data_IF_058826375765
#
_entry.id   IF_058826375765
#
_cell.length_a   1.000
_cell.length_b   1.000
_cell.length_c   1.000
_cell.angle_alpha   90.00
_cell.angle_beta   90.00
_cell.angle_gamma   90.00
#
_symmetry.space_group_name_H-M   'P 1'
#
loop_
_entity.id
_entity.type
_entity.pdbx_description
1 polymer ?
#
# COMPACT_ATOMS: atom_id res chain seq x y z
N UNK A 1 26.61 24.99 10.74
CA UNK A 1 26.76 23.57 10.18
C UNK A 1 25.54 23.65 9.39
N UNK A 2 26.12 23.55 8.29
CA UNK A 2 25.91 23.02 6.56
C UNK A 2 25.27 21.60 6.36
N UNK A 3 23.88 21.90 6.90
CA UNK A 3 23.34 20.16 6.52
C UNK A 3 22.35 20.03 4.79
N UNK A 4 23.40 19.94 4.22
CA UNK A 4 23.05 19.54 2.58
C UNK A 4 22.43 18.34 2.87
N UNK A 5 21.14 18.37 2.21
CA UNK A 5 20.46 17.61 2.38
C UNK A 5 20.64 16.81 0.93
N UNK A 6 21.34 15.44 0.73
CA UNK A 6 21.83 14.75 -0.10
C UNK A 6 20.65 14.55 -1.03
N UNK A 7 21.26 15.04 -1.82
CA UNK A 7 20.55 15.03 -3.32
C UNK A 7 19.31 13.40 -3.49
N UNK A 8 17.97 13.45 -3.06
CA UNK A 8 17.49 12.12 -3.44
C UNK A 8 17.52 11.75 -4.65
N UNK A 9 17.79 9.85 -4.75
CA UNK A 9 18.30 9.44 -6.24
C UNK A 9 17.50 9.81 -6.95
N UNK A 10 17.61 10.51 -8.62
CA UNK A 10 16.65 9.92 -9.58
C UNK A 10 17.04 9.27 -10.46
N UNK A 11 16.06 8.67 -11.32
CA UNK A 11 16.20 8.17 -12.69
C UNK A 11 17.11 8.85 -13.85
N UNK A 12 16.08 10.08 -13.59
CA UNK A 12 17.46 10.81 -14.41
C UNK A 12 19.19 11.56 -14.17
N UNK A 13 19.05 11.42 -12.97
CA UNK A 13 20.51 11.83 -12.42
C UNK A 13 20.92 10.11 -12.92
N UNK A 14 20.71 9.53 -12.41
CA UNK A 14 21.16 7.91 -13.07
C UNK A 14 21.62 7.89 -14.67
N UNK A 15 20.43 8.25 -15.58
CA UNK A 15 20.60 8.19 -17.34
C UNK A 15 21.88 9.29 -17.54
N UNK A 16 21.44 10.33 -16.61
CA UNK A 16 22.99 11.54 -16.87
C UNK A 16 24.16 11.20 -16.73
N UNK A 17 24.21 10.28 -15.49
CA UNK A 17 25.14 9.81 -15.09
C UNK A 17 26.19 9.05 -15.85
N UNK A 18 25.11 7.64 -16.81
CA UNK A 18 25.47 6.89 -17.65
C UNK A 18 25.74 7.20 -19.11
N UNK A 19 25.31 8.41 -19.15
CA UNK A 19 25.25 9.24 -20.50
C UNK A 19 26.76 10.07 -20.62
N UNK A 20 26.99 10.64 -19.14
CA UNK A 20 28.40 11.46 -19.04
C UNK A 20 29.54 10.12 -19.19
N UNK A 21 29.19 9.30 -17.94
CA UNK A 21 30.13 8.26 -18.55
C UNK A 21 30.38 7.04 -19.54
N UNK A 22 29.45 7.56 -20.51
CA UNK A 22 29.72 6.87 -21.60
C UNK A 22 30.31 7.75 -22.86
N UNK A 23 30.13 9.09 -22.54
CA UNK A 23 30.94 10.15 -23.41
C UNK A 23 32.20 10.27 -23.08
N UNK A 24 32.39 10.18 -21.82
CA UNK A 24 33.80 9.92 -21.09
C UNK A 24 34.92 9.01 -21.21
N UNK A 25 34.56 8.15 -21.24
CA UNK A 25 34.91 6.80 -21.77
C UNK A 25 35.24 6.49 -22.97
N UNK A 26 34.31 7.01 -24.04
CA UNK A 26 34.27 6.64 -25.52
C UNK A 26 35.40 8.49 -25.58
N UNK A 27 35.31 9.28 -25.37
CA UNK A 27 36.50 10.67 -25.44
C UNK A 27 37.98 9.78 -24.96
N UNK A 28 37.97 9.38 -24.01
CA UNK A 28 39.70 9.15 -23.15
C UNK A 28 40.05 8.21 -23.78
N UNK A 29 39.24 6.85 -24.91
CA UNK A 29 40.23 5.20 -25.31
C UNK A 29 40.17 6.67 -26.91
N UNK A 30 39.52 7.63 -27.12
CA UNK A 30 39.55 7.57 -28.81
C UNK A 30 40.70 8.91 -28.79
N UNK A 31 40.67 9.52 -27.73
CA UNK A 31 41.49 10.54 -28.03
C UNK A 31 43.55 9.74 -27.59
N UNK A 32 43.18 9.01 -26.39
CA UNK A 32 44.28 8.00 -26.38
C UNK A 32 44.86 7.10 -27.57
N UNK A 33 43.81 6.46 -28.16
CA UNK A 33 44.17 5.80 -29.14
C UNK A 33 44.86 6.64 -30.43
N UNK A 34 44.16 8.07 -30.96
CA UNK A 34 44.80 8.68 -31.58
C UNK A 34 46.16 10.15 -31.69
N UNK A 35 46.43 10.32 -30.10
CA UNK A 35 47.45 10.43 -29.26
C UNK A 35 48.69 9.25 -29.75
N UNK A 36 48.32 8.24 -28.98
CA UNK A 36 49.20 7.43 -28.83
C UNK A 36 49.56 6.31 -30.11
N UNK A 37 49.19 6.47 -30.81
CA UNK A 37 49.22 5.70 -32.33
C UNK A 37 50.53 4.81 -32.77
N UNK A 38 51.50 5.64 -32.15
CA UNK A 38 53.01 4.87 -32.17
C UNK A 38 53.27 3.88 -31.10
N UNK A 39 52.29 3.75 -30.73
CA UNK A 39 52.25 2.90 -29.42
C UNK A 39 51.97 1.32 -29.96
N UNK A 40 50.84 1.08 -30.88
CA UNK A 40 50.38 0.55 -31.81
C UNK A 40 50.76 0.10 -33.14
N UNK A 41 50.32 -1.06 -33.48
CA UNK A 41 50.88 -1.75 -34.82
C UNK A 41 49.98 -1.02 -35.87
N UNK A 42 48.96 -0.38 -35.77
CA UNK A 42 48.14 -0.16 -36.82
C UNK A 42 47.82 1.85 -36.53
N UNK A 43 47.81 2.01 -37.52
CA UNK A 43 47.43 3.42 -37.76
C UNK A 43 46.10 3.91 -37.16
N UNK A 44 45.62 4.35 -36.12
CA UNK A 44 44.01 4.72 -36.02
C UNK A 44 43.79 6.14 -36.20
N UNK A 45 42.87 6.42 -37.58
CA UNK A 45 42.45 7.93 -37.89
C UNK A 45 41.60 7.99 -36.52
N UNK A 46 40.93 9.29 -36.35
CA UNK A 46 40.09 9.65 -35.63
C UNK A 46 38.54 8.53 -35.37
N UNK A 47 38.31 8.22 -36.28
CA UNK A 47 37.04 7.17 -36.63
C UNK A 47 37.30 5.61 -36.44
N UNK A 48 38.82 5.38 -36.84
CA UNK A 48 39.30 3.84 -36.13
C UNK A 48 39.09 3.92 -34.72
N UNK A 49 39.91 5.32 -34.10
CA UNK A 49 40.17 5.26 -32.63
C UNK A 49 38.53 5.21 -32.34
N UNK A 50 37.45 6.11 -32.85
CA UNK A 50 36.44 5.81 -31.95
C UNK A 50 35.79 4.65 -32.57
N UNK A 51 35.84 3.86 -33.21
CA UNK A 51 35.01 2.72 -33.55
C UNK A 51 36.19 1.22 -32.34
N UNK A 52 36.83 1.74 -32.50
CA UNK A 52 37.54 0.55 -31.43
C UNK A 52 37.43 1.02 -29.93
N UNK A 53 37.51 1.81 -29.49
CA UNK A 53 36.93 2.67 -27.90
C UNK A 53 35.22 1.84 -28.08
N UNK A 54 34.61 1.83 -29.12
CA UNK A 54 32.95 1.63 -28.73
C UNK A 54 32.85 0.19 -28.53
N UNK A 55 34.01 -0.68 -29.47
CA UNK A 55 33.83 -2.22 -29.42
C UNK A 55 34.23 -2.85 -28.37
N UNK A 56 35.88 -1.98 -27.44
CA UNK A 56 35.99 -2.35 -26.79
C UNK A 56 35.24 -2.44 -25.17
N UNK A 57 34.37 -1.06 -25.24
CA UNK A 57 33.56 -0.74 -24.28
C UNK A 57 32.26 -1.82 -24.08
N UNK A 58 31.54 -2.24 -26.05
CA UNK A 58 30.53 -2.76 -25.10
C UNK A 58 30.77 -4.52 -25.44
N UNK A 59 31.90 -4.43 -25.96
CA UNK A 59 31.77 -6.14 -25.90
C UNK A 59 32.97 -7.02 -24.96
N UNK A 60 33.76 -5.94 -24.17
CA UNK A 60 34.70 -6.42 -23.28
C UNK A 60 35.79 -7.66 -23.35
N UNK A 61 36.34 -7.88 -24.67
CA UNK A 61 37.69 -8.86 -25.31
C UNK A 61 38.62 -8.01 -26.04
N UNK A 62 39.38 -8.80 -26.32
CA UNK A 62 40.45 -7.82 -26.85
C UNK A 62 40.50 -7.96 -28.31
N UNK A 63 39.93 -6.79 -29.10
CA UNK A 63 40.14 -6.65 -30.72
C UNK A 63 40.87 -6.64 -31.15
N UNK A 64 42.02 -7.83 -31.06
CA UNK A 64 43.28 -7.49 -31.80
C UNK A 64 44.07 -6.26 -31.77
N UNK A 65 44.13 -5.70 -30.16
CA UNK A 65 45.56 -4.84 -29.97
C UNK A 65 46.30 -5.38 -30.10
N UNK A 66 47.28 -5.12 -30.57
CA UNK A 66 48.77 -5.46 -30.87
C UNK A 66 49.74 -4.22 -30.18
N UNK A 67 50.09 -4.65 -28.55
CA UNK A 67 50.50 -3.17 -28.13
C UNK A 67 52.09 -3.43 -27.85
N UNK A 68 52.74 -2.59 -28.91
CA UNK A 68 53.92 -2.71 -28.86
C UNK A 68 55.30 -2.69 -27.60
N UNK A 69 54.62 -1.78 -26.89
CA UNK A 69 55.10 -0.98 -25.75
C UNK A 69 54.33 -1.41 -24.43
N UNK A 70 55.29 -1.64 -23.33
CA UNK A 70 54.36 -1.64 -21.71
C UNK A 70 53.24 -0.43 -21.58
N UNK A 71 53.95 0.46 -22.43
CA UNK A 71 52.75 1.28 -21.74
C UNK A 71 51.33 1.35 -22.97
N UNK A 72 51.52 0.65 -23.90
CA UNK A 72 50.63 0.22 -24.66
C UNK A 72 49.64 -0.54 -24.20
N UNK A 73 49.85 -1.45 -23.29
CA UNK A 73 49.11 -2.68 -22.88
C UNK A 73 48.77 -1.72 -21.32
N UNK A 74 49.36 -1.22 -20.76
CA UNK A 74 48.91 -0.26 -19.61
C UNK A 74 47.34 0.67 -20.15
N UNK A 75 47.50 1.53 -21.06
CA UNK A 75 46.50 1.97 -21.64
C UNK A 75 45.53 1.21 -21.89
N UNK A 76 45.86 0.12 -23.16
CA UNK A 76 44.42 -0.82 -23.05
C UNK A 76 44.07 -1.39 -21.70
N UNK A 77 44.95 -1.22 -20.56
CA UNK A 77 44.02 -2.15 -19.42
C UNK A 77 43.08 -1.08 -18.48
N UNK A 78 44.00 -0.20 -19.08
CA UNK A 78 43.43 1.14 -18.51
C UNK A 78 41.80 1.42 -18.98
N UNK A 79 41.20 1.85 -20.19
CA UNK A 79 40.48 1.70 -20.66
C UNK A 79 39.21 0.52 -20.16
N UNK A 80 39.68 -0.67 -20.29
CA UNK A 80 38.82 -1.66 -19.87
C UNK A 80 38.46 -1.10 -17.89
N UNK A 81 38.95 -0.89 -17.45
CA UNK A 81 38.95 -0.79 -15.56
C UNK A 81 38.20 0.18 -15.66
N UNK A 82 38.53 1.75 -16.28
CA UNK A 82 37.78 2.53 -16.26
C UNK A 82 36.23 2.79 -17.12
N UNK A 83 36.13 1.57 -18.37
CA UNK A 83 34.39 0.95 -18.42
C UNK A 83 33.75 0.43 -17.45
N UNK A 84 34.43 -0.62 -16.90
CA UNK A 84 34.02 -1.69 -15.64
C UNK A 84 33.67 -0.65 -14.55
N UNK A 85 34.68 0.07 -13.74
CA UNK A 85 34.26 1.18 -12.54
C UNK A 85 33.28 2.03 -13.22
N UNK A 86 33.16 2.69 -14.78
CA UNK A 86 32.27 3.47 -14.79
C UNK A 86 30.84 2.84 -15.13
N UNK A 87 31.05 1.80 -15.84
CA UNK A 87 29.37 0.82 -16.02
C UNK A 87 29.12 0.31 -14.80
N UNK A 88 29.72 -0.01 -13.76
CA UNK A 88 29.32 -0.81 -12.41
C UNK A 88 28.77 0.83 -11.59
N UNK A 89 29.68 1.92 -11.60
CA UNK A 89 28.83 3.17 -11.01
C UNK A 89 27.68 3.51 -11.56
N UNK A 90 27.10 3.59 -12.95
CA UNK A 90 26.19 4.10 -13.81
C UNK A 90 25.49 3.05 -13.42
N UNK A 91 25.31 1.55 -13.12
CA UNK A 91 24.27 0.82 -12.70
C UNK A 91 23.88 0.94 -11.64
N UNK A 92 25.25 0.85 -9.91
CA UNK A 92 24.80 0.75 -8.89
C UNK A 92 24.07 2.60 -9.00
N UNK A 93 23.83 3.79 -9.33
CA UNK A 93 23.32 4.73 -9.66
C UNK A 93 21.44 4.46 -10.02
N UNK A 94 21.64 3.26 -11.54
CA UNK A 94 20.50 3.43 -12.30
C UNK A 94 19.55 2.42 -10.75
N UNK A 95 20.65 1.83 -10.26
CA UNK A 95 19.39 0.81 -8.93
C UNK A 95 19.83 1.55 -7.57
N UNK A 96 20.11 2.37 -7.36
CA UNK A 96 19.85 3.54 -6.19
C UNK A 96 18.68 3.58 -5.92
N UNK A 97 17.51 4.14 -6.32
CA UNK A 97 16.29 4.60 -5.88
C UNK A 97 15.47 3.41 -5.69
N UNK A 98 16.41 1.81 -5.63
CA UNK A 98 15.26 0.92 -5.25
C UNK A 98 16.52 0.29 -3.75
N UNK A 99 17.73 0.36 -4.11
CA UNK A 99 18.24 0.30 -3.29
C UNK A 99 18.29 1.09 -1.88
N UNK A 100 18.30 2.51 -1.83
CA UNK A 100 17.93 3.63 -0.77
C UNK A 100 16.08 3.36 -0.19
N UNK A 101 15.63 2.35 -0.05
CA UNK A 101 14.46 2.21 0.25
C UNK A 101 14.31 1.95 2.01
N UNK A 102 14.60 2.46 2.41
CA UNK A 102 14.99 1.74 3.90
C UNK A 102 13.53 2.01 4.77
N UNK A 103 13.06 1.32 5.90
CA UNK A 103 12.20 1.46 6.57
C UNK A 103 12.32 2.37 7.67
N UNK A 104 11.17 3.12 8.09
CA UNK A 104 11.11 4.03 8.76
C UNK A 104 11.81 4.04 10.11
N UNK A 105 12.97 4.56 10.64
CA UNK A 105 13.29 4.70 12.16
C UNK A 105 12.79 4.51 13.60
N UNK A 106 13.02 3.78 13.74
CA UNK A 106 12.16 4.51 15.82
C UNK A 106 11.82 5.51 15.99
N UNK A 107 12.86 6.24 15.52
CA UNK A 107 12.31 7.44 15.89
C UNK A 107 11.03 8.57 15.19
N UNK A 108 10.96 8.36 13.88
CA UNK A 108 10.06 8.62 13.28
C UNK A 108 9.03 7.83 13.44
N UNK A 109 9.25 6.56 13.67
CA UNK A 109 7.54 6.30 13.89
C UNK A 109 7.26 6.89 15.55
N UNK A 110 8.41 6.68 16.46
CA UNK A 110 7.65 7.62 17.28
C UNK A 110 7.17 9.16 17.39
N UNK A 111 7.65 9.94 16.16
CA UNK A 111 7.14 11.31 16.13
C UNK A 111 5.59 10.88 15.23
N UNK A 112 5.74 9.93 14.28
CA UNK A 112 4.04 9.74 13.64
C UNK A 112 3.33 9.32 14.53
N UNK A 113 4.00 8.54 15.46
CA UNK A 113 2.74 8.35 16.52
C UNK A 113 2.52 9.21 17.46
N UNK A 114 2.94 10.19 17.70
CA UNK A 114 2.74 11.34 18.46
C UNK A 114 1.46 12.22 17.84
N UNK A 115 1.44 12.61 16.58
CA UNK A 115 1.10 13.17 15.95
C UNK A 115 0.02 12.81 15.14
N UNK A 116 0.01 11.18 15.23
CA UNK A 116 -1.35 10.34 15.24
C UNK A 116 -2.60 10.47 16.31
N UNK A 117 -1.85 10.03 17.50
CA UNK A 117 -2.47 10.30 18.97
C UNK A 117 -3.39 11.70 18.67
N UNK A 118 -2.34 12.99 18.74
CA UNK A 118 -3.19 14.38 18.59
C UNK A 118 -4.13 14.47 17.53
N UNK A 119 -4.22 14.03 16.16
CA UNK A 119 -4.81 14.40 14.64
C UNK A 119 -5.15 13.49 13.99
N UNK A 120 -5.16 12.32 14.51
CA UNK A 120 -5.64 10.87 13.72
C UNK A 120 -7.33 11.27 13.82
N UNK A 121 -7.78 11.14 12.79
CA UNK A 121 -9.43 11.17 12.04
C UNK A 121 -10.25 9.78 12.15
N UNK A 122 -9.31 9.05 11.26
CA UNK A 122 -10.23 7.65 10.92
C UNK A 122 -8.89 6.37 11.32
N UNK A 123 -9.85 5.29 11.04
CA UNK A 123 -8.96 4.06 11.49
C UNK A 123 -7.98 3.75 10.39
N UNK A 124 -7.79 4.84 9.27
CA UNK A 124 -6.65 4.99 9.06
C UNK A 124 -5.28 5.41 9.37
N UNK A 125 -5.52 6.27 10.35
CA UNK A 125 -4.09 6.74 11.05
C UNK A 125 -3.57 5.80 12.21
N UNK A 126 -4.47 4.50 12.12
CA UNK A 126 -4.12 3.78 13.17
C UNK A 126 -3.08 2.57 12.27
N UNK A 127 -3.63 2.32 11.37
CA UNK A 127 -2.60 1.75 9.96
C UNK A 127 -1.45 2.52 9.37
N UNK A 128 -1.72 3.19 9.42
CA UNK A 128 -0.34 4.36 9.94
C UNK A 128 0.52 4.09 10.21
N UNK A 129 0.69 3.98 11.39
CA UNK A 129 1.64 3.26 12.29
C UNK A 129 2.08 1.88 12.08
N UNK A 130 1.59 1.16 11.49
CA UNK A 130 2.28 -0.60 10.64
C UNK A 130 3.48 -0.42 10.64
N UNK A 131 4.49 -1.33 10.71
CA UNK A 131 5.91 -1.28 10.23
C UNK A 131 5.84 -1.16 8.51
N UNK A 132 5.20 -1.30 8.22
CA UNK A 132 5.52 -1.37 6.28
C UNK A 132 5.02 0.21 5.54
N UNK A 133 4.85 1.32 6.52
CA UNK A 133 4.96 2.42 6.51
C UNK A 133 6.01 3.22 6.53
N UNK A 134 6.19 4.54 5.48
CA UNK A 134 7.27 5.01 5.57
C UNK A 134 6.36 6.73 6.01
N UNK A 135 7.42 7.54 6.52
CA UNK A 135 6.76 8.89 6.81
C UNK A 135 7.45 10.31 5.84
N UNK A 136 6.30 10.85 5.64
CA UNK A 136 6.92 12.05 5.15
C UNK A 136 6.47 12.98 6.11
N UNK A 137 7.48 14.40 6.27
CA UNK A 137 6.80 14.82 7.52
C UNK A 137 6.90 16.44 6.98
N UNK A 138 5.89 17.52 7.25
CA UNK A 138 5.51 18.63 6.98
C UNK A 138 6.64 19.63 7.68
N UNK A 139 6.80 20.65 7.11
CA UNK A 139 7.77 21.70 7.88
C UNK A 139 6.23 22.48 9.18
N UNK A 140 4.90 22.11 8.97
CA UNK A 140 3.89 22.74 9.95
C UNK A 140 3.03 21.62 10.13
N UNK A 141 3.95 20.64 10.97
CA UNK A 141 3.95 19.30 11.46
C UNK A 141 2.76 18.49 11.26
N UNK A 142 2.47 18.35 10.13
CA UNK A 142 1.57 16.69 9.74
C UNK A 142 2.88 15.78 8.90
N UNK A 143 1.79 14.48 9.05
CA UNK A 143 2.77 13.29 8.86
C UNK A 143 2.16 13.06 7.51
N UNK A 144 2.40 12.42 6.78
CA UNK A 144 1.77 11.32 5.25
C UNK A 144 2.53 10.11 5.39
N UNK A 145 1.73 9.31 6.03
CA UNK A 145 2.25 7.95 6.13
C UNK A 145 2.25 7.00 4.41
N UNK A 146 3.08 6.16 3.98
CA UNK A 146 3.28 5.89 2.25
C UNK A 146 3.87 4.67 2.00
N UNK A 147 3.77 4.42 1.34
CA UNK A 147 4.18 2.99 0.60
C UNK A 147 4.72 3.45 -1.08
N UNK A 148 6.08 3.12 -1.01
CA UNK A 148 6.47 3.42 -2.24
C UNK A 148 6.77 1.61 -3.17
N UNK A 149 6.14 2.16 -4.45
CA UNK A 149 5.93 0.71 -5.32
C UNK A 149 6.79 1.13 -6.88
N UNK A 150 7.24 0.21 -7.58
CA UNK A 150 7.72 0.68 -8.57
C UNK A 150 7.82 2.06 -8.94
N UNK A 151 7.22 2.87 -9.31
CA UNK A 151 7.10 4.24 -9.93
C UNK A 151 5.87 5.12 -9.08
N UNK A 152 5.01 4.55 -8.21
CA UNK A 152 4.08 5.22 -7.44
C UNK A 152 4.49 5.33 -6.29
N UNK A 153 4.36 6.34 -5.41
CA UNK A 153 3.99 6.56 -3.51
C UNK A 153 2.63 6.69 -3.35
N UNK A 154 2.33 5.72 -2.81
CA UNK A 154 0.69 5.58 -2.47
C UNK A 154 0.42 5.50 -1.22
N UNK A 155 -0.03 7.03 -0.49
CA UNK A 155 0.12 7.67 0.57
C UNK A 155 -1.92 6.94 1.20
N UNK A 156 -1.91 6.58 2.79
CA UNK A 156 -2.55 6.33 3.27
C UNK A 156 -3.73 7.06 4.01
N UNK A 157 -4.75 7.57 3.29
CA UNK A 157 -5.59 9.07 3.83
C UNK A 157 -5.26 9.94 3.49
N UNK A 158 -5.59 11.31 4.08
CA UNK A 158 -5.35 12.43 4.16
C UNK A 158 -4.09 12.50 4.53
N UNK A 159 -3.41 13.79 4.99
CA UNK A 159 -2.15 14.09 5.94
C UNK A 159 -2.71 14.10 7.02
N UNK A 160 -2.07 13.89 7.87
CA UNK A 160 -2.57 13.99 9.42
C UNK A 160 -1.98 14.88 10.40
N UNK A 161 -2.71 15.65 10.58
CA UNK A 161 -1.60 17.18 11.09
C UNK A 161 -2.72 18.01 11.32
N UNK A 162 -2.54 19.35 11.39
CA UNK A 162 -2.96 20.65 12.22
C UNK A 162 -3.86 20.56 10.16
N UNK A 163 -5.08 21.37 10.36
CA UNK A 163 -6.17 21.49 9.35
C UNK A 163 -5.35 22.39 8.43
N UNK A 164 -4.50 23.57 8.64
CA UNK A 164 -3.94 23.97 7.92
C UNK A 164 -2.64 24.14 7.42
N UNK A 165 -2.04 23.15 7.50
CA UNK A 165 -0.91 22.43 6.81
C UNK A 165 -1.72 21.23 5.70
N UNK A 166 -2.51 21.02 5.95
CA UNK A 166 -3.28 19.38 5.01
C UNK A 166 -2.24 20.21 3.25
N UNK A 167 -3.14 21.38 3.16
CA UNK A 167 -2.87 21.87 1.66
C UNK A 167 -1.53 21.43 1.62
N UNK A 168 -0.21 22.88 2.08
CA UNK A 168 1.18 22.71 2.43
C UNK A 168 1.68 21.05 2.44
N UNK A 169 1.01 20.71 3.17
CA UNK A 169 1.83 19.22 3.28
C UNK A 169 1.67 18.39 1.77
N UNK A 170 0.19 18.06 1.35
CA UNK A 170 -0.03 17.87 0.30
C UNK A 170 1.11 18.48 -1.11
N UNK A 171 1.14 19.64 -1.23
CA UNK A 171 2.02 20.51 -2.13
C UNK A 171 3.67 19.60 -1.87
N UNK A 172 4.15 19.27 -0.70
CA UNK A 172 5.40 19.13 -0.41
C UNK A 172 5.50 18.14 -0.46
N UNK A 173 4.79 17.22 -0.30
CA UNK A 173 4.88 15.68 -0.84
C UNK A 173 4.68 15.35 -2.13
N UNK A 174 3.81 15.47 -3.20
CA UNK A 174 4.20 15.99 -4.14
C UNK A 174 5.28 16.04 -4.97
N UNK A 175 6.04 17.38 -4.32
CA UNK A 175 7.20 17.51 -4.50
C UNK A 175 8.34 17.01 -4.45
N UNK A 176 8.33 16.27 -2.92
CA UNK A 176 8.97 15.01 -2.38
C UNK A 176 9.29 13.77 -3.58
N UNK A 177 8.33 13.31 -3.75
CA UNK A 177 7.46 12.22 -4.63
C UNK A 177 8.01 12.53 -6.13
N UNK A 178 7.83 14.03 -6.81
CA UNK A 178 8.52 14.10 -7.97
C UNK A 178 10.15 13.96 -8.24
N UNK A 179 10.91 14.70 -6.77
CA UNK A 179 12.16 14.03 -6.62
C UNK A 179 12.90 12.92 -6.81
N UNK A 180 11.81 11.73 -6.33
CA UNK A 180 12.35 10.71 -6.23
C UNK A 180 11.50 10.01 -7.36
N UNK A 181 10.86 10.76 -8.53
CA UNK A 181 10.13 9.76 -9.67
C UNK A 181 9.32 9.13 -9.51
N UNK A 182 8.36 9.85 -8.30
CA UNK A 182 6.87 8.56 -7.77
C UNK A 182 6.04 9.47 -7.46
N UNK A 183 4.48 8.85 -8.76
CA UNK A 183 3.77 9.68 -9.02
C UNK A 183 2.97 9.22 -7.75
N UNK A 184 2.31 10.59 -7.06
CA UNK A 184 1.40 10.25 -6.22
C UNK A 184 -0.19 10.00 -5.91
N UNK A 185 -0.51 8.88 -5.23
CA UNK A 185 -2.09 8.95 -4.99
C UNK A 185 -1.97 9.04 -3.47
N UNK A 186 -3.36 9.09 -3.22
CA UNK A 186 -3.67 9.17 -1.72
C UNK A 186 -4.89 8.42 -2.03
N UNK A 187 -5.00 7.49 -0.88
CA UNK A 187 -5.90 6.06 -1.15
C UNK A 187 -6.91 6.17 -0.01
N UNK A 188 -8.06 6.54 0.37
CA UNK A 188 -9.28 6.23 0.93
C UNK A 188 -9.06 7.80 1.59
N UNK A 189 -9.10 8.99 0.79
CA UNK A 189 -9.56 10.13 1.53
C UNK A 189 -10.98 10.70 1.48
N UNK A 190 -10.91 11.27 2.56
CA UNK A 190 -12.39 12.10 3.36
C UNK A 190 -12.65 13.07 2.45
N UNK A 191 -13.89 13.73 1.94
CA UNK A 191 -14.56 14.40 0.95
C UNK A 191 -13.92 15.92 1.97
N UNK A 192 -13.33 16.19 2.80
CA UNK A 192 -13.30 17.21 3.30
C UNK A 192 -11.82 18.25 2.22
N UNK A 193 -11.15 17.72 2.32
CA UNK A 193 -10.11 18.20 1.43
C UNK A 193 -9.75 18.03 -0.49
N UNK A 194 -10.61 17.85 -1.21
CA UNK A 194 -11.34 17.45 -2.38
C UNK A 194 -10.51 18.31 -3.44
N UNK A 195 -11.00 20.01 -2.57
CA UNK A 195 -10.30 21.23 -3.47
C UNK A 195 -9.16 21.36 -3.53
N UNK A 196 -8.66 20.83 -2.19
CA UNK A 196 -7.13 21.05 -2.08
C UNK A 196 -6.74 20.45 -3.19
N UNK A 197 -6.84 19.01 -3.22
CA UNK A 197 -6.14 18.53 -4.22
C UNK A 197 -6.59 18.06 -5.79
N UNK A 198 -7.63 18.81 -6.16
CA UNK A 198 -7.86 19.96 -7.52
C UNK A 198 -7.49 20.52 -7.88
N UNK A 199 -6.96 21.41 -6.56
CA UNK A 199 -6.04 22.91 -6.74
C UNK A 199 -5.12 22.20 -7.24
N UNK A 200 -4.43 21.34 -6.34
CA UNK A 200 -2.69 20.53 -6.80
C UNK A 200 -2.76 20.00 -8.19
N UNK A 201 -3.82 19.72 -8.93
CA UNK A 201 -3.70 19.34 -9.95
C UNK A 201 -4.02 17.97 -10.02
N UNK A 202 -5.02 17.46 -8.82
CA UNK A 202 -5.22 15.58 -8.68
C UNK A 202 -6.64 15.56 -9.32
N UNK A 203 -6.92 14.32 -9.57
CA UNK A 203 -8.09 13.94 -10.04
C UNK A 203 -8.81 12.80 -9.08
N UNK A 204 -9.88 13.17 -8.54
CA UNK A 204 -10.93 12.46 -7.71
C UNK A 204 -11.60 11.45 -7.84
N UNK A 205 -11.70 10.38 -7.75
CA UNK A 205 -12.38 9.30 -7.95
C UNK A 205 -13.38 8.71 -6.87
N UNK A 206 -14.17 8.47 -6.44
CA UNK A 206 -15.18 7.67 -5.28
C UNK A 206 -15.18 6.38 -5.37
N UNK A 207 -14.39 5.54 -4.16
CA UNK A 207 -14.38 4.53 -3.97
C UNK A 207 -14.98 3.37 -3.33
N UNK A 208 -16.27 4.19 -2.93
CA UNK A 208 -16.61 3.57 -1.80
C UNK A 208 -16.99 4.94 -0.81
N UNK A 209 -18.39 3.65 0.54
CA UNK A 209 -18.36 4.40 1.50
C UNK A 209 -18.32 4.09 3.02
N UNK A 210 -17.62 4.15 3.92
CA UNK A 210 -17.73 3.77 5.52
C UNK A 210 -18.87 3.80 5.73
N UNK A 211 -19.11 2.89 6.53
CA UNK A 211 -20.61 2.84 7.08
C UNK A 211 -20.47 3.49 8.93
N UNK A 212 -20.72 4.71 8.88
CA UNK A 212 -20.50 5.24 10.63
C UNK A 212 -22.14 4.39 11.39
N UNK A 213 -21.88 4.19 12.42
CA UNK A 213 -22.56 3.58 13.44
C UNK A 213 -22.64 5.07 14.44
N UNK A 214 -23.77 5.74 14.93
CA UNK A 214 -23.66 6.50 15.89
C UNK A 214 -24.82 5.54 16.90
N UNK A 215 -23.95 5.26 18.16
CA UNK A 215 -23.66 4.27 19.08
C UNK A 215 -25.02 4.68 20.13
N UNK A 216 -24.88 6.01 20.51
CA UNK A 216 -26.05 6.63 21.35
C UNK A 216 -27.09 6.13 20.57
N UNK A 217 -27.92 5.87 19.50
CA UNK A 217 -29.06 5.88 18.91
C UNK A 217 -29.31 4.14 18.58
N UNK A 218 -27.56 3.35 18.72
CA UNK A 218 -28.21 2.22 17.90
C UNK A 218 -28.78 1.34 19.53
N UNK A 219 -29.82 0.21 18.71
CA UNK A 219 -30.54 -0.55 19.68
C UNK A 219 -31.33 -1.86 18.99
N UNK A 220 -31.08 -2.64 19.17
CA UNK A 220 -31.89 -3.65 19.08
C UNK A 220 -33.52 -3.87 19.28
N UNK A 221 -33.97 -3.68 19.63
CA UNK A 221 -35.26 -3.08 19.98
C UNK A 221 -36.48 -2.61 18.61
N UNK A 222 -37.46 -2.90 18.72
CA UNK A 222 -38.61 -2.33 17.50
C UNK A 222 -38.14 -3.74 16.07
N UNK A 223 -39.59 -3.02 15.32
CA UNK A 223 -39.51 -3.16 14.02
C UNK A 223 -38.19 -3.73 13.05
N UNK A 224 -37.77 -2.86 12.74
CA UNK A 224 -36.30 -2.80 11.53
C UNK A 224 -35.30 -3.40 12.41
N UNK A 225 -35.43 -3.93 13.75
CA UNK A 225 -33.76 -4.81 13.81
C UNK A 225 -34.72 -6.28 14.22
N UNK A 226 -35.33 -6.43 14.02
CA UNK A 226 -36.03 -7.82 14.10
C UNK A 226 -34.86 -9.49 13.32
N UNK A 227 -34.02 -8.52 12.43
CA UNK A 227 -33.20 -9.71 11.69
C UNK A 227 -32.44 -9.71 12.97
N UNK A 228 -31.63 -8.67 13.11
CA UNK A 228 -30.45 -8.26 14.45
C UNK A 228 -30.42 -9.38 16.00
N UNK A 229 -31.93 -8.65 15.91
CA UNK A 229 -32.35 -9.61 17.42
C UNK A 229 -32.78 -10.93 17.24
N UNK A 230 -33.39 -11.30 16.67
CA UNK A 230 -33.16 -13.15 16.16
C UNK A 230 -31.86 -13.79 15.77
N UNK A 231 -31.40 -13.35 15.33
CA UNK A 231 -29.94 -13.51 15.73
C UNK A 231 -29.12 -13.71 16.95
N UNK A 232 -29.36 -12.39 17.68
CA UNK A 232 -28.88 -12.59 18.89
C UNK A 232 -29.65 -13.54 19.79
N UNK A 233 -30.92 -13.32 19.91
CA UNK A 233 -31.13 -14.76 20.67
C UNK A 233 -31.27 -16.07 20.28
N UNK A 234 -31.18 -16.40 18.93
CA UNK A 234 -30.78 -17.53 18.53
C UNK A 234 -29.33 -18.08 19.38
N UNK A 235 -28.12 -17.41 19.24
CA UNK A 235 -27.19 -17.73 19.80
C UNK A 235 -26.89 -17.43 20.96
N UNK A 236 -27.51 -17.14 21.89
CA UNK A 236 -28.13 -16.58 23.31
C UNK A 236 -28.79 -18.05 23.80
N UNK A 237 -29.69 -18.05 22.92
CA UNK A 237 -30.19 -19.61 23.48
C UNK A 237 -29.57 -20.76 23.38
N UNK A 238 -28.70 -21.09 22.42
CA UNK A 238 -27.83 -22.10 22.18
C UNK A 238 -26.70 -22.18 22.94
N UNK A 239 -26.22 -21.32 23.87
CA UNK A 239 -25.15 -21.02 25.11
C UNK A 239 -23.86 -20.45 23.96
N UNK A 240 -23.99 -19.73 23.08
CA UNK A 240 -22.75 -18.90 22.35
C UNK A 240 -22.54 -17.86 23.54
N UNK A 241 -21.59 -17.05 23.51
CA UNK A 241 -20.99 -16.32 24.23
C UNK A 241 -20.10 -15.05 23.50
N UNK A 242 -20.63 -13.96 23.50
CA UNK A 242 -19.37 -13.05 22.95
C UNK A 242 -18.36 -12.74 24.42
N UNK A 243 -17.12 -12.50 24.18
CA UNK A 243 -16.40 -11.86 25.32
C UNK A 243 -15.31 -11.28 24.75
N UNK A 244 -15.17 -9.94 25.50
CA UNK A 244 -13.99 -9.42 25.38
C UNK A 244 -12.91 -9.71 25.79
N UNK A 245 -11.73 -9.87 25.17
CA UNK A 245 -10.54 -9.98 25.72
C UNK A 245 -9.79 -8.45 25.32
N UNK A 246 -9.38 -7.99 27.16
CA UNK A 246 -8.35 -6.81 26.96
C UNK A 246 -7.05 -6.64 26.69
N UNK A 247 -6.26 -6.75 26.19
CA UNK A 247 -4.55 -7.03 26.14
C UNK A 247 -4.04 -7.07 27.69
N UNK A 248 -2.97 -7.36 27.87
CA UNK A 248 -2.12 -8.35 26.92
C UNK A 248 -2.62 -9.98 26.99
N UNK A 249 -2.37 -10.36 25.46
CA UNK A 249 -3.15 -11.56 25.24
C UNK A 249 -2.21 -13.07 26.19
N UNK A 250 -2.85 -13.98 26.39
CA UNK A 250 -2.33 -15.05 26.65
C UNK A 250 -1.73 -16.04 25.30
N UNK A 251 -0.78 -16.89 25.15
CA UNK A 251 -0.39 -17.92 24.16
C UNK A 251 -1.26 -17.92 23.92
N UNK A 252 -2.05 -19.53 24.66
CA UNK A 252 -3.26 -19.98 24.99
C UNK A 252 -4.06 -19.21 23.34
N UNK A 253 -4.57 -18.07 23.50
CA UNK A 253 -5.46 -17.49 23.35
C UNK A 253 -5.02 -16.94 22.04
N UNK A 254 -3.81 -16.80 21.62
CA UNK A 254 -3.53 -15.86 20.41
C UNK A 254 -3.43 -17.62 19.30
N UNK A 255 -2.88 -18.40 20.11
CA UNK A 255 -3.05 -19.72 19.23
C UNK A 255 -3.91 -20.25 18.90
N UNK A 256 -5.33 -20.00 19.43
CA UNK A 256 -7.01 -20.59 19.16
C UNK A 256 -7.07 -19.31 17.99
N UNK A 257 -6.57 -18.14 18.62
CA UNK A 257 -6.83 -16.69 17.07
C UNK A 257 -6.45 -17.12 15.76
N UNK A 258 -5.48 -17.33 16.06
CA UNK A 258 -4.36 -17.72 14.92
C UNK A 258 -5.19 -18.94 13.64
N UNK A 259 -5.92 -20.14 14.70
CA UNK A 259 -6.11 -21.12 14.00
C UNK A 259 -7.66 -20.66 13.75
N UNK A 260 -8.48 -19.77 13.94
CA UNK A 260 -9.58 -19.29 13.68
C UNK A 260 -8.97 -18.65 12.30
N UNK A 261 -8.23 -17.57 12.48
CA UNK A 261 -7.58 -16.95 11.16
C UNK A 261 -6.88 -17.62 9.73
N UNK A 262 -6.18 -19.43 9.83
CA UNK A 262 -6.02 -19.74 8.83
C UNK A 262 -7.36 -20.18 8.39
N UNK A 263 -8.20 -20.85 9.34
CA UNK A 263 -9.31 -21.54 8.70
C UNK A 263 -10.28 -20.33 7.93
N UNK A 264 -10.48 -19.27 8.19
CA UNK A 264 -10.97 -18.51 7.77
C UNK A 264 -9.79 -17.98 5.84
N UNK A 265 -9.42 -17.42 6.04
CA UNK A 265 -8.15 -17.27 5.03
C UNK A 265 -8.11 -18.44 4.03
N UNK A 266 -8.17 -19.62 4.86
CA UNK A 266 -8.59 -21.02 3.47
C UNK A 266 -9.89 -21.04 2.64
N UNK A 267 -11.01 -20.61 3.50
CA UNK A 267 -12.22 -20.65 3.60
C UNK A 267 -12.81 -19.42 2.52
N UNK A 268 -12.06 -17.96 2.19
CA UNK A 268 -11.72 -17.27 1.13
C UNK A 268 -10.88 -17.59 0.39
N UNK A 269 -10.43 -18.57 -0.10
CA UNK A 269 -9.31 -18.84 -0.56
C UNK A 269 -8.37 -17.74 -0.75
N UNK A 270 -7.81 -17.01 0.19
CA UNK A 270 -7.01 -15.59 0.14
C UNK A 270 -5.64 -15.67 0.88
N UNK A 271 -4.93 -14.83 0.79
CA UNK A 271 -3.66 -14.61 1.69
C UNK A 271 -3.92 -13.29 2.71
N UNK A 272 -3.53 -13.38 3.62
CA UNK A 272 -3.25 -11.77 4.24
C UNK A 272 -2.80 -10.77 3.22
N UNK A 273 -3.77 -9.51 3.54
CA UNK A 273 -3.14 -8.42 2.89
C UNK A 273 -2.73 -7.38 3.70
N UNK A 274 -2.27 -6.07 3.05
CA UNK A 274 -1.49 -5.58 3.75
C UNK A 274 -1.76 -3.98 3.37
N UNK A 275 -1.08 -2.86 4.03
CA UNK A 275 -1.24 -1.50 3.99
C UNK A 275 -2.46 -0.64 4.72
N UNK A 276 -3.51 -1.27 3.99
CA UNK A 276 -4.84 -0.48 4.63
C UNK A 276 -5.52 -0.82 5.16
N UNK A 277 -5.31 -2.58 5.86
CA UNK A 277 -5.63 -2.93 7.21
C UNK A 277 -4.50 -3.69 7.38
N UNK A 278 -5.12 -4.28 8.63
CA UNK A 278 -3.81 -5.73 9.71
C UNK A 278 -4.46 -6.86 9.01
N UNK A 279 -3.01 -7.19 9.74
CA UNK A 279 -2.04 -8.72 9.11
C UNK A 279 -3.05 -9.72 10.81
N UNK A 280 -2.94 -10.90 10.51
CA UNK A 280 -2.33 -11.56 11.91
C UNK A 280 -1.08 -11.58 12.04
N UNK A 281 -0.52 -11.13 12.93
CA UNK A 281 0.42 -11.00 13.74
C UNK A 281 0.41 -10.88 15.48
N UNK A 282 1.07 -11.81 15.89
CA UNK A 282 0.78 -11.98 17.49
C UNK A 282 1.12 -10.49 18.22
N UNK A 283 2.14 -9.92 17.78
CA UNK A 283 2.31 -8.56 18.91
C UNK A 283 1.46 -7.62 18.37
N UNK A 284 0.77 -7.17 17.31
CA UNK A 284 -0.61 -6.76 16.89
C UNK A 284 -2.05 -7.37 17.29
N UNK A 285 -2.09 -8.65 17.29
CA UNK A 285 -2.92 -8.90 18.01
C UNK A 285 -3.11 -9.32 19.59
N UNK A 286 -1.62 -9.39 19.92
CA UNK A 286 -1.81 -8.89 21.60
C UNK A 286 -1.69 -8.18 22.24
N UNK A 287 -1.78 -6.77 21.22
CA UNK A 287 -1.66 -5.48 21.86
C UNK A 287 -3.09 -4.98 21.39
N UNK A 288 -4.16 -5.59 21.01
CA UNK A 288 -5.65 -5.47 20.48
C UNK A 288 -6.69 -5.59 21.37
N UNK A 289 -7.70 -5.06 21.81
CA UNK A 289 -8.98 -5.59 22.30
C UNK A 289 -9.63 -6.25 21.11
N UNK A 290 -10.04 -7.85 21.53
CA UNK A 290 -10.40 -8.77 21.19
C UNK A 290 -11.34 -9.04 21.35
N UNK A 291 -12.72 -9.21 20.29
CA UNK A 291 -14.35 -9.44 20.74
C UNK A 291 -14.28 -11.22 20.23
N UNK A 292 -14.15 -12.21 21.02
CA UNK A 292 -14.71 -13.33 20.39
C UNK A 292 -15.87 -14.03 20.88
N UNK A 293 -16.30 -14.41 19.81
CA UNK A 293 -17.62 -15.82 20.21
C UNK A 293 -16.82 -16.98 20.17
N UNK A 294 -17.60 -17.34 21.68
CA UNK A 294 -17.19 -18.48 22.40
C UNK A 294 -18.38 -19.56 22.24
N UNK A 295 -18.44 -20.83 21.38
CA UNK A 295 -18.97 -22.14 21.41
C UNK A 295 -19.77 -22.48 22.73
N UNK A 296 -20.72 -23.20 22.96
CA UNK A 296 -21.29 -23.84 24.54
C UNK A 296 -20.23 -24.93 24.58
N UNK A 297 -19.07 -25.08 24.13
CA UNK A 297 -18.45 -26.00 24.39
C UNK A 297 -17.04 -25.27 24.96
N UNK A 298 -16.87 -23.93 24.75
CA UNK A 298 -15.50 -22.99 24.98
C UNK A 298 -14.84 -22.70 24.09
N UNK A 299 -14.62 -23.08 22.82
CA UNK A 299 -14.22 -22.95 21.21
C UNK A 299 -14.59 -21.52 21.15
N UNK A 300 -13.40 -20.81 20.50
CA UNK A 300 -13.71 -19.76 19.74
C UNK A 300 -14.16 -19.72 18.10
N UNK A 301 -15.30 -19.83 17.73
CA UNK A 301 -15.65 -19.68 16.90
C UNK A 301 -15.76 -18.70 15.67
N UNK A 302 -15.60 -17.21 16.10
CA UNK A 302 -15.17 -16.29 15.31
C UNK A 302 -14.94 -15.01 16.23
N UNK A 303 -14.02 -14.36 15.62
CA UNK A 303 -12.89 -13.02 16.32
C UNK A 303 -13.15 -11.94 15.51
N UNK A 304 -12.68 -10.55 16.30
CA UNK A 304 -12.85 -9.13 15.43
C UNK A 304 -11.41 -8.85 16.52
N UNK A 305 -11.12 -7.86 16.00
CA UNK A 305 -9.95 -7.06 16.98
C UNK A 305 -10.39 -5.14 16.72
N UNK A 306 -10.45 -4.47 17.58
CA UNK A 306 -11.24 -3.16 17.31
C UNK A 306 -10.20 -2.36 17.97
N UNK A 307 -10.18 -0.93 16.74
CA UNK A 307 -9.33 -0.60 17.01
C UNK A 307 -9.84 0.95 16.77
N UNK A 308 -8.59 2.01 17.61
CA UNK A 308 -9.20 3.14 17.75
C UNK A 308 -9.30 4.29 16.50
N UNK A 309 -10.03 5.41 16.77
CA UNK A 309 -10.25 6.26 15.42
C UNK A 309 -10.15 7.49 16.25
N UNK A 310 -8.96 7.23 17.44
CA UNK A 310 -8.03 8.93 18.08
C UNK A 310 -9.06 10.01 18.23
N UNK A 311 -9.12 11.29 17.07
CA UNK A 311 -10.05 12.01 17.76
C UNK A 311 -11.56 12.07 17.77
N UNK A 312 -12.06 10.81 17.47
CA UNK A 312 -13.35 10.58 16.66
C UNK A 312 -14.11 10.54 17.82
N UNK A 313 -13.53 9.51 18.75
CA UNK A 313 -14.01 8.80 20.21
C UNK A 313 -14.58 8.02 19.64
N UNK A 314 -13.83 6.93 18.65
CA UNK A 314 -14.82 5.95 18.11
C UNK A 314 -14.18 4.75 17.82
N UNK A 315 -14.38 3.99 17.74
CA UNK A 315 -14.14 2.37 17.43
C UNK A 315 -13.89 1.78 15.80
N UNK A 316 -13.14 1.23 15.48
CA UNK A 316 -13.45 0.69 13.98
C UNK A 316 -12.82 -0.75 13.90
N UNK A 317 -13.27 -1.83 13.43
CA UNK A 317 -13.00 -3.07 12.75
C UNK A 317 -11.87 -2.91 12.43
N UNK A 318 -10.81 -4.34 12.36
CA UNK A 318 -9.93 -4.20 11.71
C UNK A 318 -9.91 -5.79 11.12
N UNK A 319 -9.74 -6.56 11.47
CA UNK A 319 -9.76 -8.00 11.48
C UNK A 319 -11.14 -8.42 11.83
N UNK A 320 -11.91 -9.09 10.62
CA UNK A 320 -13.04 -10.40 11.31
C UNK A 320 -13.04 -11.33 10.72
N UNK A 321 -12.83 -12.74 11.06
CA UNK A 321 -12.65 -14.17 11.08
C UNK A 321 -13.76 -14.75 11.67
N UNK A 322 -13.88 -16.07 11.19
CA UNK A 322 -14.85 -17.22 11.39
C UNK A 322 -14.31 -18.11 11.26
N UNK A 323 -14.83 -19.21 11.45
CA UNK A 323 -14.42 -21.35 11.35
C UNK A 323 -15.09 -21.05 10.06
N UNK A 324 -15.46 -22.76 9.49
CA UNK A 324 -15.99 -22.55 8.48
C UNK A 324 -17.31 -22.95 8.89
N UNK A 325 -17.67 -24.01 9.95
CA UNK A 325 -18.50 -24.93 10.26
C UNK A 325 -19.53 -23.72 10.92
N UNK A 326 -19.40 -22.47 11.57
CA UNK A 326 -20.54 -21.84 11.91
C UNK A 326 -21.57 -20.79 11.26
N UNK A 327 -22.47 -20.81 11.88
CA UNK A 327 -23.50 -20.31 10.64
C UNK A 327 -23.15 -18.64 10.48
N UNK A 328 -23.70 -18.08 9.18
CA UNK A 328 -22.94 -16.83 8.88
C UNK A 328 -24.12 -16.00 9.87
N UNK A 329 -25.19 -16.27 10.79
CA UNK A 329 -25.69 -15.42 11.47
C UNK A 329 -24.28 -15.22 12.57
N UNK A 330 -23.46 -15.74 13.03
CA UNK A 330 -22.10 -15.51 13.95
C UNK A 330 -21.52 -14.37 13.42
N UNK A 331 -21.50 -13.22 12.37
CA UNK A 331 -20.95 -12.31 12.66
C UNK A 331 -22.21 -11.19 13.03
N UNK A 332 -23.04 -11.31 12.61
CA UNK A 332 -24.08 -10.16 12.65
C UNK A 332 -24.11 -10.54 14.63
N UNK A 333 -24.14 -11.81 15.23
CA UNK A 333 -24.02 -11.78 16.79
C UNK A 333 -23.13 -11.08 17.55
N UNK A 334 -21.95 -11.49 17.00
CA UNK A 334 -20.02 -10.77 17.11
C UNK A 334 -20.74 -8.94 17.03
N UNK A 335 -20.55 -8.68 15.84
CA UNK A 335 -21.38 -6.86 15.17
C UNK A 335 -22.13 -6.66 16.51
N UNK A 336 -23.32 -6.70 16.85
CA UNK A 336 -24.83 -6.51 18.26
C UNK A 336 -23.90 -6.55 19.01
N UNK A 337 -22.99 -7.25 19.65
CA UNK A 337 -22.44 -7.62 21.02
C UNK A 337 -21.10 -6.48 21.33
N UNK A 338 -20.63 -6.45 19.98
CA UNK A 338 -19.48 -5.55 19.72
C UNK A 338 -19.87 -4.01 20.16
N UNK A 339 -21.06 -3.74 19.08
CA UNK A 339 -21.78 -2.38 19.21
C UNK A 339 -22.15 -2.15 20.71
N UNK A 340 -22.99 -3.31 21.24
CA UNK A 340 -23.46 -2.46 22.94
C UNK A 340 -21.92 -2.78 23.62
N UNK A 341 -21.64 -3.23 23.97
CA UNK A 341 -19.98 -3.17 24.56
C UNK A 341 -19.32 -1.39 24.47
N UNK A 342 -18.84 -1.09 22.91
CA UNK A 342 -18.65 -0.11 22.57
C UNK A 342 -19.61 1.33 23.31
N UNK A 343 -20.64 0.62 23.46
CA UNK A 343 -21.79 1.91 23.84
C UNK A 343 -21.60 1.93 25.68
N UNK A 344 -21.77 0.74 25.73
CA UNK A 344 -21.34 0.59 27.49
C UNK A 344 -20.18 1.69 27.76
N UNK A 345 -19.58 1.07 27.28
CA UNK A 345 -17.61 1.47 27.14
C UNK A 345 -17.39 3.47 26.98
N UNK A 346 -19.16 4.39 26.46
CA UNK A 346 -19.01 5.54 26.22
C UNK A 346 -18.37 5.76 24.94
N UNK A 347 -18.03 4.86 24.04
CA UNK A 347 -18.02 5.55 22.83
C UNK A 347 -18.67 6.29 21.86
N UNK A 348 -18.84 7.27 21.06
CA UNK A 348 -19.40 7.98 20.17
C UNK A 348 -20.10 7.01 18.83
N UNK A 349 -19.11 7.14 18.28
CA UNK A 349 -19.30 6.01 16.68
C UNK A 349 -18.26 4.80 16.86
N UNK A 350 -19.00 4.15 16.21
CA UNK A 350 -18.75 2.52 15.53
C UNK A 350 -18.56 2.63 13.84
N UNK A 351 -16.93 2.61 13.43
CA UNK A 351 -16.79 2.41 11.90
C UNK A 351 -16.74 0.85 11.70
N UNK A 352 -17.41 0.42 10.34
CA UNK A 352 -18.06 -0.69 10.01
C UNK A 352 -16.67 -1.09 8.97
N UNK A 353 -15.90 -0.27 8.74
CA UNK A 353 -15.04 0.10 7.50
C UNK A 353 -15.65 0.19 6.08
N UNK A 354 -14.84 0.26 5.20
CA UNK A 354 -15.18 0.83 3.93
C UNK A 354 -16.28 -0.33 3.02
N UNK A 355 -17.12 0.13 2.44
CA UNK A 355 -18.10 -0.71 1.42
C UNK A 355 -17.40 -0.26 0.24
N UNK A 356 -16.36 -1.06 -0.65
CA UNK A 356 -16.13 -0.28 -1.99
C UNK A 356 -17.89 -0.75 -2.91
N UNK A 357 -17.04 0.47 -4.06
CA UNK A 357 -18.24 0.76 -4.94
C UNK A 357 -19.59 1.07 -4.18
N UNK A 358 -20.08 0.60 -3.32
CA UNK A 358 -21.07 0.81 -3.06
C UNK A 358 -21.41 2.37 -3.39
N UNK A 359 -22.64 2.70 -3.60
CA UNK A 359 -23.06 4.24 -3.82
C UNK A 359 -22.35 4.93 -5.08
N UNK A 360 -21.68 4.29 -5.49
CA UNK A 360 -20.39 5.24 -6.61
C UNK A 360 -20.78 5.15 -8.40
N UNK A 361 -21.43 6.35 -8.48
CA UNK A 361 -21.78 6.34 -9.76
C UNK A 361 -22.97 6.02 -10.11
N UNK A 362 -24.27 5.90 -9.16
CA UNK A 362 -25.76 5.59 -8.77
C UNK A 362 -26.27 7.24 -9.44
N UNK A 363 -25.87 8.35 -9.37
CA UNK A 363 -26.58 10.13 -9.48
C UNK A 363 -26.03 9.89 -11.07
N UNK A 364 -27.22 10.62 -11.41
CA UNK A 364 -26.87 11.09 -13.20
C UNK A 364 -25.81 12.45 -13.34
N UNK A 365 -25.67 13.06 -12.07
CA UNK A 365 -24.89 13.98 -11.88
C UNK A 365 -23.14 13.55 -11.59
N UNK A 366 -22.61 12.03 -11.26
CA UNK A 366 -21.76 11.64 -10.66
C UNK A 366 -20.80 11.68 -11.89
N UNK A 367 -19.66 11.87 -11.68
CA UNK A 367 -18.51 11.60 -12.78
C UNK A 367 -18.55 10.46 -13.97
N UNK A 368 -18.68 10.57 -15.13
CA UNK A 368 -18.44 9.42 -16.20
C UNK A 368 -17.25 8.23 -16.00
N UNK A 369 -16.45 8.52 -15.15
CA UNK A 369 -15.77 7.24 -14.60
C UNK A 369 -16.49 6.25 -13.98
N UNK A 370 -16.77 7.21 -12.72
CA UNK A 370 -17.70 6.64 -11.26
C UNK A 370 -19.25 5.73 -12.15
N UNK A 371 -19.65 6.34 -13.01
CA UNK A 371 -21.10 5.61 -13.61
C UNK A 371 -20.59 4.63 -14.54
N UNK A 372 -19.17 4.87 -15.21
CA UNK A 372 -19.08 3.40 -15.95
C UNK A 372 -18.22 2.06 -14.97
N UNK A 373 -17.91 2.61 -13.89
CA UNK A 373 -17.63 1.76 -12.59
C UNK A 373 -18.77 1.15 -12.11
N UNK A 374 -19.55 1.88 -11.90
CA UNK A 374 -21.11 1.38 -10.89
C UNK A 374 -21.39 0.66 -11.97
N UNK A 375 -21.57 0.49 -13.64
CA UNK A 375 -22.29 -0.32 -14.45
C UNK A 375 -21.21 -1.79 -14.48
N UNK A 376 -20.10 -1.55 -14.74
CA UNK A 376 -19.08 -3.05 -14.57
C UNK A 376 -19.63 -3.76 -12.89
N UNK A 377 -19.33 -2.71 -11.58
CA UNK A 377 -20.05 -3.35 -10.08
C UNK A 377 -21.14 -4.15 -10.74
N UNK A 378 -21.96 -3.89 -11.13
CA UNK A 378 -23.48 -4.48 -11.37
C UNK A 378 -23.46 -5.06 -11.99
N UNK A 379 -22.35 -5.90 -13.16
CA UNK A 379 -22.94 -7.34 -14.04
C UNK A 379 -21.41 -7.86 -14.03
N UNK A 380 -20.37 -7.45 -13.22
CA UNK A 380 -19.50 -8.50 -12.62
C UNK A 380 -19.24 -9.30 -11.59
N UNK A 381 -19.65 -10.86 -12.02
CA UNK A 381 -19.72 -11.45 -10.82
C UNK A 381 -18.63 -11.48 -9.58
N UNK A 382 -17.36 -11.19 -9.66
CA UNK A 382 -15.96 -10.78 -8.94
C UNK A 382 -16.67 -9.47 -7.66
N UNK A 383 -17.20 -8.33 -7.98
CA UNK A 383 -18.11 -7.66 -7.03
C UNK A 383 -19.22 -7.93 -6.29
N UNK A 384 -19.61 -9.20 -6.22
CA UNK A 384 -20.53 -9.99 -5.71
C UNK A 384 -20.32 -10.04 -4.19
N UNK A 385 -18.96 -10.22 -3.71
CA UNK A 385 -18.93 -10.30 -2.47
C UNK A 385 -18.59 -8.78 -2.20
N UNK A 386 -18.50 -8.08 -2.40
CA UNK A 386 -18.69 -6.69 -2.14
C UNK A 386 -19.75 -6.20 -1.70
N UNK A 387 -20.73 -6.36 -2.68
CA UNK A 387 -22.39 -6.33 -2.15
C UNK A 387 -23.22 -6.89 -1.47
N UNK A 388 -22.27 -7.86 -0.88
CA UNK A 388 -22.45 -8.76 0.04
C UNK A 388 -22.54 -8.33 1.43
N UNK A 389 -20.96 -7.72 1.40
CA UNK A 389 -20.44 -7.18 2.37
C UNK A 389 -20.92 -5.63 2.66
N UNK A 390 -21.29 -4.68 1.53
CA UNK A 390 -22.62 -3.14 1.98
C UNK A 390 -23.60 -3.82 2.66
N UNK A 391 -24.52 -5.10 2.15
CA UNK A 391 -25.90 -5.53 2.57
C UNK A 391 -25.91 -5.55 3.95
N UNK A 392 -24.79 -6.30 4.64
CA UNK A 392 -24.30 -6.75 5.60
C UNK A 392 -24.50 -5.50 6.51
N UNK A 393 -23.87 -4.69 6.33
CA UNK A 393 -23.43 -3.07 6.79
C UNK A 393 -24.59 -2.39 6.84
N UNK A 394 -25.46 -2.91 5.90
CA UNK A 394 -26.80 -1.84 6.02
C UNK A 394 -27.86 -2.24 6.84
N UNK A 395 -28.01 -3.46 7.65
CA UNK A 395 -28.71 -3.96 8.74
C UNK A 395 -28.30 -3.24 9.85
N UNK A 396 -27.23 -2.61 10.29
CA UNK A 396 -27.01 -1.89 11.17
C UNK A 396 -27.16 -0.59 11.29
N UNK A 397 -27.76 0.26 10.31
CA UNK A 397 -28.15 1.75 9.35
C UNK A 397 -27.43 2.24 9.88
N UNK A 398 -26.11 2.60 9.21
CA UNK A 398 -25.15 3.24 9.54
C UNK A 398 -24.85 4.60 9.08
N UNK A 399 -24.59 5.69 9.01
CA UNK A 399 -24.53 7.01 8.04
C UNK A 399 -23.39 6.79 6.94
N UNK A 400 -23.60 6.84 5.75
CA UNK A 400 -22.40 6.85 4.67
C UNK A 400 -21.83 7.68 4.43
N UNK A 401 -20.42 7.41 4.69
CA UNK A 401 -19.35 8.24 4.33
C UNK A 401 -18.70 7.85 2.88
N UNK A 402 -18.38 9.52 2.12
CA UNK A 402 -17.62 8.72 0.58
C UNK A 402 -16.40 8.84 1.13
N UNK A 403 -15.43 7.63 0.61
CA UNK A 403 -14.09 7.63 0.94
C UNK A 403 -13.68 8.02 -0.77
N UNK A 404 -12.25 8.66 -1.28
CA UNK A 404 -11.70 9.00 -2.21
C UNK A 404 -10.36 8.68 -2.97
N UNK A 405 -10.10 7.97 -3.87
CA UNK A 405 -8.81 7.95 -4.54
C UNK A 405 -8.68 8.96 -4.91
N UNK A 406 -7.49 9.70 -4.32
CA UNK A 406 -6.73 10.73 -5.18
C UNK A 406 -5.60 10.19 -6.16
N UNK A 407 -5.54 10.57 -7.53
CA UNK A 407 -4.57 10.25 -8.20
C UNK A 407 -4.20 11.45 -9.62
N UNK A 408 -2.93 11.48 -9.76
CA UNK A 408 -2.15 12.35 -10.92
C UNK A 408 -2.95 12.17 -12.02
N UNK A 409 -4.13 12.61 -12.49
CA UNK A 409 -4.35 12.59 -13.82
C UNK A 409 -4.78 11.00 -14.43
N UNK A 410 -5.69 10.83 -15.58
CA UNK A 410 -6.03 9.58 -15.96
C UNK A 410 -5.13 8.79 -16.38
N UNK A 411 -4.24 9.73 -17.37
CA UNK A 411 -3.14 8.16 -17.77
C UNK A 411 -1.97 7.52 -16.82
N UNK A 412 -2.38 8.18 -14.93
CA UNK A 412 -1.19 7.37 -13.91
C UNK A 412 -2.14 6.41 -13.68
N UNK A 413 -4.01 6.55 -13.60
CA UNK A 413 -4.87 5.32 -12.99
C UNK A 413 -4.37 4.23 -12.82
N UNK A 414 -4.24 3.92 -13.99
CA UNK A 414 -4.51 2.45 -14.19
C UNK A 414 -2.39 1.82 -13.69
N UNK A 415 -1.53 2.57 -13.28
CA UNK A 415 -0.01 2.78 -12.62
C UNK A 415 -0.50 2.58 -11.34
N UNK A 416 -1.08 3.84 -10.77
CA UNK A 416 -1.70 3.32 -9.49
C UNK A 416 -2.48 2.73 -8.93
N UNK A 417 -3.32 2.10 -10.03
CA UNK A 417 -3.97 0.60 -9.17
C UNK A 417 -3.30 -0.43 -9.06
N UNK A 418 -2.51 -0.36 -9.96
CA UNK A 418 -1.25 -1.87 -10.06
C UNK A 418 -0.19 -1.40 -8.80
N UNK A 419 0.10 -0.53 -8.46
CA UNK A 419 1.03 -0.17 -7.72
C UNK A 419 0.43 -0.05 -5.95
N UNK A 420 -1.71 -0.22 -5.96
CA UNK A 420 -2.20 0.01 -4.78
C UNK A 420 -1.89 -1.63 -4.40
N UNK A 421 -2.73 -2.65 -5.63
CA UNK A 421 -2.37 -4.47 -5.99
C UNK A 421 -0.78 -4.70 -5.16
N UNK A 422 -0.05 -4.10 -5.91
CA UNK A 422 0.87 -4.91 -5.71
C UNK A 422 1.44 -4.28 -4.38
N UNK A 423 1.15 -3.53 -3.60
CA UNK A 423 1.46 -3.03 -2.10
C UNK A 423 0.00 -4.01 -0.96
N UNK A 424 -0.92 -4.44 -1.66
CA UNK A 424 -1.60 -5.23 -1.03
C UNK A 424 -1.49 -7.02 -1.10
N UNK A 425 -1.21 -7.40 -2.00
CA UNK A 425 -0.60 -8.32 -1.98
C UNK A 425 1.01 -8.36 -1.83
N UNK A 426 1.47 -9.03 -1.01
CA UNK A 426 3.12 -9.02 -0.39
C UNK A 426 3.57 -9.99 -1.15
N UNK A 427 2.90 -10.93 -2.19
CA UNK A 427 3.94 -11.97 -3.10
C UNK A 427 3.34 -10.65 -4.17
N UNK A 428 4.27 -11.11 -5.29
CA UNK A 428 3.71 -10.76 -6.86
C UNK A 428 2.83 -11.41 -7.90
N UNK A 429 2.45 -11.12 -8.23
CA UNK A 429 1.00 -11.71 -9.25
C UNK A 429 1.31 -13.10 -10.07
N UNK A 430 3.01 -13.44 -10.12
CA UNK A 430 3.02 -14.36 -11.11
C UNK A 430 3.15 -15.61 -9.87
N UNK A 431 2.82 -15.84 -8.46
CA UNK A 431 2.79 -16.76 -7.94
C UNK A 431 1.17 -17.04 -7.57
N UNK A 432 0.65 -16.13 -7.74
CA UNK A 432 -1.09 -16.54 -7.75
C UNK A 432 -1.39 -16.66 -9.24
N UNK A 433 -0.69 -16.46 -10.24
CA UNK A 433 -1.60 -16.56 -11.58
C UNK A 433 -0.01 -16.82 -12.18
N UNK A 434 0.58 -17.54 -12.18
CA UNK A 434 1.79 -18.33 -12.67
C UNK A 434 1.09 -19.18 -13.42
N UNK A 435 2.03 -19.76 -14.59
CA UNK A 435 2.21 -20.36 -15.86
C UNK A 435 0.64 -21.43 -15.48
N UNK A 436 0.62 -22.37 -14.26
CA UNK A 436 0.25 -23.28 -14.11
C UNK A 436 -1.45 -22.49 -13.18
N UNK A 437 -1.44 -21.28 -12.88
CA UNK A 437 -2.50 -20.39 -12.12
C UNK A 437 -3.54 -20.36 -13.39
N UNK A 438 -2.98 -19.32 -14.37
CA UNK A 438 -3.50 -19.32 -16.09
C UNK A 438 -4.13 -20.38 -16.42
N UNK A 439 -3.69 -22.03 -16.84
CA UNK A 439 -4.30 -22.69 -17.17
C UNK A 439 -5.04 -23.53 -16.16
N UNK A 440 -4.59 -23.22 -15.01
CA UNK A 440 -6.14 -23.87 -13.67
C UNK A 440 -6.92 -22.93 -13.88
N UNK A 441 -6.99 -21.51 -13.96
CA UNK A 441 -7.91 -20.61 -14.48
C UNK A 441 -8.72 -20.25 -15.70
N UNK A 442 -8.33 -20.89 -16.87
CA UNK A 442 -9.01 -21.22 -17.97
C UNK A 442 -9.70 -22.33 -17.84
N UNK A 443 -9.33 -23.70 -17.14
CA UNK A 443 -9.54 -24.86 -17.30
C UNK A 443 -11.07 -24.93 -16.24
N UNK A 444 -10.67 -24.30 -15.34
CA UNK A 444 -11.66 -24.32 -14.15
C UNK A 444 -12.94 -23.30 -14.84
N UNK A 445 -13.54 -22.32 -15.81
CA UNK A 445 -13.68 -21.53 -15.90
C UNK A 445 -14.23 -21.70 -17.37
N UNK A 446 -13.89 -21.97 -18.63
CA UNK A 446 -14.09 -22.51 -19.72
C UNK A 446 -13.84 -23.91 -20.55
N UNK A 447 -13.16 -24.85 -19.56
CA UNK A 447 -13.06 -25.61 -20.20
C UNK A 447 -14.61 -26.57 -19.86
N UNK A 448 -15.27 -27.24 -21.38
CA UNK A 448 -16.30 -28.69 -21.06
C UNK A 448 -15.69 -29.53 -19.99
#
# INVERSE_FOLDING_TARGET
HFHALSDPPSYWQGLSVLFAATIFTLAYGSIGFYLLDRHFHLHYGFRAALRQTLVMFTQFYDPGLLPITGFGRYFAASIYAIGAFTGGYALIMLFRPVLARRPAGRGERRRAQRIVEQYGRTVLAHFALFPDKRYFFSLGGSVIAYVAKGRAAVALGDPIGPAKDVAPAIQAFQEFCARNDWRVAFYQTLPDYLEEYQTAGFDTLCIGHEGIVTLDCFSISGGKQKQLRTAVNHFTKQGYQAVVHEPPHSANLLAELSTVSDEWLTLMHSNEQRFYMGWFDEEYIGASTVMAVHTPEGAISAFMNVVPEYQQHGLSVDLMRRRAEVAPETMEFLFVETLQWAKERGYQTFNLGLSALSGVGEEATDPALEQALHYIYRHVNEFYNFQGLHTFKEKFHPEWSPRYLVYPGTGNLLRVLWALQAITTDEGWWRTYGRDGFNLWWRQRFGK
#
